data_IF_451538033688
#
_entry.id   IF_451538033688
#
_cell.length_a   1.000
_cell.length_b   1.000
_cell.length_c   1.000
_cell.angle_alpha   90.00
_cell.angle_beta   90.00
_cell.angle_gamma   90.00
#
_symmetry.space_group_name_H-M   'P 1'
#
loop_
_entity.id
_entity.type
_entity.pdbx_description
1 polymer ?
#
# COMPACT_ATOMS: atom_id res chain seq x y z
N UNK A 1 40.99 -26.91 35.98
CA UNK A 1 40.46 -25.47 35.89
C UNK A 1 40.84 -24.40 35.15
N UNK A 2 41.93 -23.99 34.57
CA UNK A 2 42.69 -23.16 33.42
C UNK A 2 42.53 -24.07 32.02
N UNK A 3 42.21 -25.77 32.14
CA UNK A 3 42.52 -26.13 30.75
C UNK A 3 40.82 -25.99 30.20
N UNK A 4 40.52 -26.20 31.55
CA UNK A 4 38.54 -25.95 31.09
C UNK A 4 38.27 -24.97 30.67
N UNK A 5 38.36 -23.66 31.46
CA UNK A 5 38.71 -22.21 30.81
C UNK A 5 38.73 -22.16 29.71
N UNK A 6 40.05 -22.49 28.77
CA UNK A 6 40.72 -22.26 27.61
C UNK A 6 40.01 -23.51 26.51
N UNK A 7 39.29 -24.66 27.18
CA UNK A 7 38.45 -25.50 25.75
C UNK A 7 37.64 -24.88 25.57
N UNK A 8 36.42 -24.10 27.14
CA UNK A 8 35.50 -23.27 27.04
C UNK A 8 35.45 -21.76 25.60
N UNK A 9 36.63 -21.15 26.50
CA UNK A 9 36.99 -20.06 25.19
C UNK A 9 37.03 -20.50 23.58
N UNK A 10 38.07 -21.49 23.45
CA UNK A 10 38.28 -22.47 22.23
C UNK A 10 36.85 -22.67 21.50
N UNK A 11 35.79 -23.18 22.58
CA UNK A 11 34.56 -23.54 22.18
C UNK A 11 33.65 -22.61 22.02
N UNK A 12 33.40 -21.19 22.61
CA UNK A 12 33.03 -20.06 22.40
C UNK A 12 33.47 -19.20 20.95
N UNK A 13 34.77 -19.54 20.46
CA UNK A 13 35.55 -19.06 19.61
C UNK A 13 34.78 -19.54 18.34
N UNK A 14 34.44 -20.57 18.51
CA UNK A 14 34.12 -21.08 17.02
C UNK A 14 32.36 -21.10 16.86
N UNK A 15 31.78 -20.36 17.54
CA UNK A 15 30.36 -20.60 17.49
C UNK A 15 30.00 -19.19 16.58
N UNK A 16 30.90 -18.68 16.12
CA UNK A 16 31.02 -16.83 15.58
C UNK A 16 31.66 -16.99 14.26
N UNK A 17 31.66 -17.36 13.18
CA UNK A 17 32.84 -17.34 12.25
C UNK A 17 31.21 -16.68 11.03
N UNK A 18 30.81 -15.89 11.33
CA UNK A 18 30.26 -15.06 10.34
C UNK A 18 31.26 -14.51 9.35
N UNK A 19 31.87 -14.26 8.24
CA UNK A 19 32.26 -12.83 7.64
C UNK A 19 31.97 -11.54 8.08
N UNK A 20 32.78 -10.26 8.28
CA UNK A 20 32.53 -8.91 8.59
C UNK A 20 31.97 -8.48 7.12
N UNK A 21 30.66 -7.79 7.76
CA UNK A 21 29.99 -7.23 6.67
C UNK A 21 28.92 -8.13 5.77
N UNK A 22 28.65 -9.44 6.60
CA UNK A 22 28.02 -9.93 6.34
C UNK A 22 26.15 -9.70 7.06
N UNK A 23 25.17 -9.49 6.94
CA UNK A 23 24.32 -9.46 7.45
C UNK A 23 23.76 -10.61 8.15
N UNK A 24 23.40 -10.83 9.47
CA UNK A 24 22.54 -11.47 10.28
C UNK A 24 21.65 -12.68 10.08
N UNK A 25 21.02 -13.86 10.08
CA UNK A 25 19.84 -14.27 9.52
C UNK A 25 18.83 -13.50 9.83
N UNK A 26 18.80 -13.02 10.98
CA UNK A 26 17.42 -12.38 11.50
C UNK A 26 17.52 -10.90 10.45
N UNK A 27 18.65 -9.95 10.41
CA UNK A 27 18.37 -8.85 9.75
C UNK A 27 18.42 -8.98 7.78
N UNK A 28 18.85 -10.62 7.23
CA UNK A 28 18.49 -10.77 5.85
C UNK A 28 17.41 -11.13 6.06
N UNK A 29 16.68 -11.80 6.53
CA UNK A 29 14.78 -12.14 7.04
C UNK A 29 14.44 -10.62 7.07
N UNK A 30 14.88 -9.84 7.76
CA UNK A 30 14.23 -8.88 7.95
C UNK A 30 13.65 -7.85 6.69
N UNK A 31 15.46 -7.56 5.77
CA UNK A 31 15.90 -7.01 4.82
C UNK A 31 14.77 -7.50 3.57
N UNK A 32 14.65 -8.99 3.41
CA UNK A 32 14.06 -9.37 2.29
C UNK A 32 12.72 -9.82 2.45
N UNK A 33 12.08 -9.26 3.83
CA UNK A 33 10.57 -9.27 3.48
C UNK A 33 10.12 -7.98 3.50
N UNK A 34 10.60 -6.86 3.50
CA UNK A 34 10.58 -5.40 3.20
C UNK A 34 11.12 -4.96 1.81
N UNK A 35 11.64 -6.10 1.22
CA UNK A 35 11.77 -5.68 -0.14
C UNK A 35 11.26 -6.42 -1.27
N UNK A 36 10.44 -7.53 -0.87
CA UNK A 36 9.18 -8.10 -1.26
C UNK A 36 8.27 -7.61 -1.35
N UNK A 37 7.81 -6.48 -0.01
CA UNK A 37 7.07 -5.69 0.08
C UNK A 37 6.43 -4.75 -1.05
N UNK A 38 8.13 -4.19 -1.17
CA UNK A 38 8.70 -3.06 -1.74
C UNK A 38 8.12 -3.16 -3.35
N UNK A 39 8.61 -4.84 -3.81
CA UNK A 39 8.96 -5.14 -4.88
C UNK A 39 6.94 -5.72 -5.46
N UNK A 40 6.27 -6.17 -4.69
CA UNK A 40 4.84 -5.90 -4.79
C UNK A 40 4.36 -4.82 -4.53
N UNK A 41 4.26 -3.89 -4.06
CA UNK A 41 4.04 -2.63 -4.14
C UNK A 41 4.42 -2.05 -5.24
N UNK A 42 5.91 -1.93 -6.16
CA UNK A 42 6.14 -1.51 -7.95
C UNK A 42 5.01 -2.34 -8.38
N UNK A 43 5.17 -3.45 -8.06
CA UNK A 43 3.61 -4.11 -9.23
C UNK A 43 2.68 -3.72 -9.37
N UNK A 44 1.91 -3.28 -8.01
CA UNK A 44 0.37 -3.10 -8.16
C UNK A 44 0.39 -1.88 -9.10
N UNK A 45 1.79 -0.83 -8.64
CA UNK A 45 1.99 0.35 -9.02
C UNK A 45 2.14 0.64 -10.35
N UNK A 46 2.30 -0.17 -11.23
CA UNK A 46 2.34 -0.45 -12.68
C UNK A 46 3.64 0.39 -12.97
N UNK A 47 5.06 0.43 -12.18
CA UNK A 47 6.22 0.56 -12.54
C UNK A 47 6.60 0.40 -13.87
N UNK A 48 7.12 1.04 -14.65
CA UNK A 48 7.81 0.24 -16.35
C UNK A 48 9.69 0.99 -15.81
N UNK A 49 10.17 0.77 -16.75
CA UNK A 49 11.65 1.22 -16.74
C UNK A 49 11.41 2.52 -17.40
N UNK A 50 10.80 3.48 -17.46
CA UNK A 50 10.47 4.95 -16.99
C UNK A 50 10.82 5.52 -15.70
N UNK A 51 10.49 4.73 -14.80
CA UNK A 51 10.97 4.98 -13.32
C UNK A 51 12.14 4.54 -12.43
N UNK A 52 12.51 4.42 -13.17
CA UNK A 52 14.58 3.06 -12.63
C UNK A 52 14.53 4.53 -11.34
N UNK A 53 14.75 5.65 -11.55
CA UNK A 53 15.26 6.08 -10.40
C UNK A 53 14.15 5.77 -9.06
N UNK A 54 13.08 6.25 -9.30
CA UNK A 54 12.12 6.05 -8.31
C UNK A 54 12.06 4.58 -7.67
N UNK A 55 12.44 3.53 -8.70
CA UNK A 55 11.81 2.54 -7.80
C UNK A 55 13.18 2.20 -7.44
N UNK A 56 14.58 2.80 -7.60
CA UNK A 56 16.13 2.73 -7.25
C UNK A 56 15.85 2.78 -5.62
N UNK A 57 14.86 4.46 -5.53
CA UNK A 57 14.61 4.90 -4.31
C UNK A 57 14.16 4.27 -3.29
N UNK A 58 12.82 3.41 -3.45
CA UNK A 58 12.22 3.00 -2.95
C UNK A 58 13.30 1.40 -2.15
N UNK A 59 14.41 1.06 -2.68
CA UNK A 59 15.55 -0.31 -2.51
C UNK A 59 16.41 0.75 -1.80
N UNK A 60 17.08 1.77 -1.88
CA UNK A 60 17.34 2.28 -1.11
C UNK A 60 17.25 2.54 -0.02
N UNK A 61 15.39 3.26 0.39
CA UNK A 61 14.73 3.42 1.85
C UNK A 61 14.28 2.42 2.28
N UNK A 62 14.55 0.53 1.96
CA UNK A 62 14.54 0.08 2.66
C UNK A 62 15.86 -0.15 3.03
N UNK A 63 16.86 -0.33 2.10
CA UNK A 63 18.66 -0.47 3.34
C UNK A 63 18.59 0.41 4.32
N UNK A 64 18.52 1.42 4.02
CA UNK A 64 18.41 2.70 4.72
C UNK A 64 17.45 2.62 6.01
N UNK A 65 16.73 2.37 5.87
CA UNK A 65 15.55 1.93 7.14
C UNK A 65 16.12 0.61 7.75
N UNK A 66 17.03 -0.63 7.34
CA UNK A 66 17.79 -1.17 7.86
C UNK A 66 19.47 -0.60 8.97
N UNK A 67 19.70 0.33 8.30
CA UNK A 67 21.29 0.91 8.61
C UNK A 67 21.95 -0.13 8.25
N UNK A 68 21.50 -0.44 6.51
CA UNK A 68 22.29 -1.46 6.06
C UNK A 68 22.93 -0.64 4.42
N UNK A 69 24.67 -0.22 3.75
CA UNK A 69 24.80 -0.49 2.65
C UNK A 69 24.41 -1.62 1.74
N UNK A 70 24.20 -0.84 0.51
CA UNK A 70 23.91 -1.76 -1.08
C UNK A 70 25.29 -2.51 -0.56
N UNK A 71 26.63 -2.33 -0.37
CA UNK A 71 27.67 -3.45 -0.35
C UNK A 71 27.76 -4.38 0.32
N UNK A 72 27.24 -4.02 1.73
CA UNK A 72 26.94 -4.57 2.74
C UNK A 72 25.82 -5.73 2.19
N UNK A 73 24.90 -5.30 1.83
CA UNK A 73 23.67 -6.52 1.18
C UNK A 73 23.93 -7.00 0.20
N UNK A 74 24.48 -6.54 -1.16
CA UNK A 74 24.74 -7.79 -2.15
C UNK A 74 26.34 -8.57 -1.43
N UNK A 75 26.93 -8.13 -0.17
CA UNK A 75 28.18 -8.96 0.12
C UNK A 75 27.06 -10.24 0.73
N UNK A 76 26.57 -9.89 1.74
CA UNK A 76 25.41 -11.08 2.37
C UNK A 76 24.55 -11.30 1.28
N UNK A 77 23.85 -11.17 0.49
CA UNK A 77 23.29 -11.96 -0.75
C UNK A 77 24.15 -13.20 -1.53
N UNK A 78 25.04 -12.68 -1.48
CA UNK A 78 26.66 -13.63 -2.53
C UNK A 78 26.72 -14.37 -1.30
N UNK A 79 26.66 -14.20 -0.59
CA UNK A 79 27.16 -15.20 1.07
C UNK A 79 26.07 -16.41 1.03
N UNK A 80 24.68 -15.63 1.37
CA UNK A 80 23.67 -16.76 1.33
C UNK A 80 23.52 -17.71 0.36
N UNK A 81 23.63 -17.06 -0.75
CA UNK A 81 23.44 -18.00 -1.74
C UNK A 81 24.33 -19.03 -2.03
N UNK A 82 25.56 -18.68 -1.64
CA UNK A 82 26.94 -19.35 -1.67
C UNK A 82 26.79 -20.68 -0.44
N UNK A 83 25.44 -20.37 0.77
CA UNK A 83 25.36 -21.16 1.80
C UNK A 83 23.76 -21.57 1.87
N UNK A 84 23.25 -21.93 0.81
CA UNK A 84 21.72 -22.62 0.61
C UNK A 84 21.56 -23.28 1.98
N UNK A 85 22.11 -24.41 2.63
CA UNK A 85 21.57 -24.74 4.18
C UNK A 85 21.07 -23.56 4.88
N UNK A 86 21.50 -21.97 5.22
CA UNK A 86 21.71 -21.40 5.92
C UNK A 86 20.24 -20.50 5.47
N UNK A 87 20.16 -20.06 3.80
CA UNK A 87 19.18 -19.23 2.89
C UNK A 87 17.89 -19.88 3.35
N UNK A 88 17.82 -21.78 3.14
CA UNK A 88 17.00 -21.99 2.85
C UNK A 88 16.19 -22.40 4.61
N UNK A 89 16.59 -22.30 5.20
CA UNK A 89 16.12 -21.56 7.11
C UNK A 89 15.33 -20.24 7.10
N UNK A 90 15.92 -19.64 6.33
CA UNK A 90 15.51 -18.05 6.32
C UNK A 90 14.28 -17.81 5.46
N UNK A 91 14.49 -18.20 4.45
CA UNK A 91 13.28 -17.93 3.50
C UNK A 91 12.04 -18.30 3.13
N UNK A 92 11.75 -19.69 3.84
CA UNK A 92 10.52 -20.10 4.33
C UNK A 92 9.98 -18.90 5.83
N UNK A 93 10.85 -18.61 6.61
CA UNK A 93 10.37 -17.50 7.22
C UNK A 93 9.54 -16.18 6.60
N UNK A 94 10.38 -15.62 6.13
CA UNK A 94 9.87 -14.15 5.18
C UNK A 94 8.68 -14.64 4.40
N UNK A 95 8.21 -15.97 3.77
CA UNK A 95 7.22 -16.00 2.75
C UNK A 95 6.14 -16.29 3.95
N UNK A 96 6.02 -17.11 5.53
CA UNK A 96 5.24 -17.34 6.36
C UNK A 96 4.69 -16.22 7.06
N UNK A 97 5.50 -14.97 6.83
CA UNK A 97 5.83 -13.43 7.35
C UNK A 97 4.35 -12.43 6.46
N UNK A 98 5.21 -12.68 5.12
CA UNK A 98 3.97 -12.25 4.11
C UNK A 98 3.39 -13.20 3.61
N UNK A 99 2.63 -14.05 3.82
CA UNK A 99 1.32 -14.71 3.71
C UNK A 99 0.23 -14.54 4.97
N UNK A 100 1.10 -14.19 6.17
CA UNK A 100 0.09 -13.81 7.28
C UNK A 100 -0.21 -12.20 7.42
N UNK A 101 0.48 -11.47 6.46
CA UNK A 101 0.12 -10.09 6.13
C UNK A 101 -0.67 -9.75 5.04
N UNK A 102 -0.84 -10.93 4.26
CA UNK A 102 -1.76 -11.11 3.17
C UNK A 102 -3.25 -11.15 3.66
N UNK A 103 -2.94 -12.52 4.77
CA UNK A 103 -4.73 -12.36 5.05
C UNK A 103 -5.28 -11.89 5.97
N UNK A 104 -4.75 -10.96 7.17
CA UNK A 104 -4.69 -9.74 7.67
C UNK A 104 -5.34 -8.23 6.87
N UNK A 105 -4.72 -8.48 5.59
CA UNK A 105 -5.03 -7.55 4.22
C UNK A 105 -6.63 -7.72 3.55
N UNK A 106 -6.76 -9.10 3.47
CA UNK A 106 -7.50 -9.76 2.85
C UNK A 106 -9.26 -9.33 3.88
N UNK A 107 -8.61 -9.69 5.33
CA UNK A 107 -9.53 -9.29 6.34
C UNK A 107 -10.26 -8.23 6.25
N UNK A 108 -9.35 -7.23 6.77
CA UNK A 108 -9.49 -5.65 6.38
C UNK A 108 -10.34 -5.28 5.37
N UNK A 109 -9.86 -6.17 4.36
CA UNK A 109 -10.89 -5.66 2.85
C UNK A 109 -12.12 -5.97 2.99
N UNK A 110 -12.19 -7.20 3.59
CA UNK A 110 -13.53 -8.08 3.82
C UNK A 110 -14.73 -7.75 4.64
N UNK A 111 -14.02 -7.04 5.61
CA UNK A 111 -15.03 -6.29 6.59
C UNK A 111 -15.05 -5.22 6.15
N UNK A 112 -13.96 -4.48 5.46
CA UNK A 112 -14.85 -2.81 4.50
C UNK A 112 -16.07 -3.23 3.52
N UNK A 113 -15.68 -4.05 2.74
CA UNK A 113 -16.53 -4.77 1.44
C UNK A 113 -17.97 -4.85 2.30
N UNK A 114 -17.92 -5.77 4.07
CA UNK A 114 -19.00 -5.79 4.10
C UNK A 114 -19.84 -4.32 4.73
N UNK A 115 -18.89 -3.73 5.17
CA UNK A 115 -19.39 -1.86 6.00
C UNK A 115 -20.09 -1.29 4.93
N UNK A 116 -19.27 -1.70 3.61
CA UNK A 116 -20.21 -1.11 2.36
C UNK A 116 -21.27 -1.41 1.76
N UNK A 117 -21.87 -2.56 1.65
CA UNK A 117 -22.77 -3.25 1.75
C UNK A 117 -23.83 -2.65 2.78
N UNK A 118 -23.67 -2.64 3.73
CA UNK A 118 -25.04 -2.29 4.96
C UNK A 118 -25.06 -1.06 4.97
N UNK A 119 -23.88 -0.18 4.56
CA UNK A 119 -24.19 1.29 4.43
C UNK A 119 -24.83 1.47 3.15
N UNK A 120 -24.75 0.93 1.99
CA UNK A 120 -25.96 1.06 0.78
C UNK A 120 -27.20 0.18 1.12
N UNK A 121 -27.51 -0.73 2.26
CA UNK A 121 -28.58 -1.65 1.68
C UNK A 121 -29.69 -0.19 3.14
N UNK A 122 -28.48 0.03 3.88
CA UNK A 122 -29.32 1.21 4.99
C UNK A 122 -29.60 2.89 4.44
N UNK A 123 -29.47 3.10 3.35
CA UNK A 123 -29.20 4.61 2.45
C UNK A 123 -30.63 4.34 2.29
N UNK A 124 -31.71 4.91 2.64
CA UNK A 124 -32.98 5.21 1.58
C UNK A 124 -32.92 5.03 0.11
N UNK A 125 -33.08 3.78 -0.36
CA UNK A 125 -33.38 3.56 -1.87
C UNK A 125 -34.36 5.01 -2.24
N UNK A 126 -33.32 6.17 -2.81
CA UNK A 126 -34.14 7.14 -3.32
C UNK A 126 -35.36 6.80 -4.20
N UNK A 127 -36.15 6.17 -3.98
CA UNK A 127 -37.38 5.52 -4.58
C UNK A 127 -37.31 6.47 -5.97
N UNK A 128 -36.36 5.86 -7.10
CA UNK A 128 -36.68 5.80 -8.15
C UNK A 128 -38.13 6.17 -8.94
N UNK A 129 -39.29 7.05 -8.84
CA UNK A 129 -40.12 7.32 -8.90
C UNK A 129 -40.54 6.60 -10.47
N UNK A 130 -41.33 5.85 -10.76
CA UNK A 130 -41.21 4.85 -11.98
C UNK A 130 -41.13 6.15 -13.00
N UNK A 131 -40.84 6.17 -13.97
CA UNK A 131 -41.17 7.55 -14.93
C UNK A 131 -42.23 7.86 -15.67
N UNK A 132 -43.36 6.37 -15.51
CA UNK A 132 -44.47 6.54 -16.09
C UNK A 132 -45.43 7.59 -14.70
N UNK A 133 -45.18 7.29 -13.68
CA UNK A 133 -45.46 8.10 -12.21
C UNK A 133 -45.67 9.51 -12.67
N UNK A 134 -44.13 9.81 -12.49
CA UNK A 134 -43.59 11.17 -13.20
C UNK A 134 -44.16 11.93 -14.65
N UNK A 135 -44.47 10.72 -15.59
CA UNK A 135 -45.05 11.44 -16.83
C UNK A 135 -46.82 11.45 -16.71
N UNK A 136 -47.28 10.86 -15.39
CA UNK A 136 -49.03 10.99 -15.13
C UNK A 136 -48.93 12.19 -14.38
N UNK A 137 -48.03 12.40 -13.25
CA UNK A 137 -48.09 13.45 -12.82
C UNK A 137 -48.11 14.79 -13.75
N UNK A 138 -46.88 15.04 -14.66
CA UNK A 138 -46.95 16.08 -15.67
C UNK A 138 -47.79 16.09 -16.52
N UNK A 139 -48.65 14.85 -16.48
CA UNK A 139 -49.69 15.10 -17.74
C UNK A 139 -50.93 15.72 -17.08
N UNK A 140 -51.38 15.40 -15.62
CA UNK A 140 -52.15 15.61 -14.31
C UNK A 140 -52.47 16.60 -14.05
N UNK A 141 -51.35 17.34 -14.05
CA UNK A 141 -50.98 18.71 -13.05
C UNK A 141 -50.44 19.78 -13.50
N UNK A 142 -50.18 20.23 -14.39
CA UNK A 142 -49.10 21.33 -15.19
C UNK A 142 -49.46 21.95 -16.65
N UNK A 143 -50.16 22.92 -16.76
CA UNK A 143 -50.45 23.83 -17.74
C UNK A 143 -49.80 24.65 -17.45
N UNK A 144 -48.75 24.64 -16.51
CA UNK A 144 -47.26 25.23 -16.83
C UNK A 144 -46.14 25.03 -15.48
N UNK A 145 -45.47 24.26 -15.39
CA UNK A 145 -44.52 23.40 -14.47
C UNK A 145 -43.10 24.97 -14.22
N UNK A 146 -43.38 25.51 -15.35
CA UNK A 146 -42.38 26.65 -15.03
C UNK A 146 -42.68 28.32 -14.39
N UNK A 147 -44.33 27.80 -14.49
CA UNK A 147 -44.48 29.40 -13.38
C UNK A 147 -43.86 29.78 -12.05
N UNK A 148 -43.40 28.57 -11.42
CA UNK A 148 -43.50 28.62 -9.80
C UNK A 148 -41.82 28.77 -9.64
N UNK A 149 -41.15 27.82 -10.72
CA UNK A 149 -39.56 27.80 -10.59
C UNK A 149 -38.72 29.59 -10.88
N UNK A 150 -38.71 29.90 -9.16
CA UNK A 150 -38.04 31.15 -8.99
C UNK A 150 -36.52 30.79 -9.49
N UNK A 151 -35.74 30.92 -10.46
CA UNK A 151 -34.56 31.07 -10.87
C UNK A 151 -33.56 31.08 -9.75
N UNK A 152 -33.85 32.30 -9.11
CA UNK A 152 -33.35 32.76 -7.86
C UNK A 152 -32.76 31.14 -6.86
N UNK A 153 -33.76 30.62 -6.46
CA UNK A 153 -33.89 29.47 -5.48
C UNK A 153 -32.79 28.68 -5.92
N UNK A 154 -32.90 27.89 -7.24
CA UNK A 154 -31.85 27.07 -7.99
C UNK A 154 -30.76 27.48 -7.79
N UNK A 155 -30.08 28.91 -8.23
CA UNK A 155 -28.70 29.02 -8.41
C UNK A 155 -27.95 29.00 -7.24
N UNK A 156 -28.51 29.98 -5.71
CA UNK A 156 -28.31 29.77 -4.47
C UNK A 156 -27.58 28.54 -4.27
N UNK A 157 -28.21 27.36 -4.18
CA UNK A 157 -28.12 25.86 -3.85
C UNK A 157 -26.76 24.98 -4.43
N UNK A 158 -26.82 25.77 -6.06
CA UNK A 158 -25.77 24.87 -6.70
C UNK A 158 -24.41 25.46 -6.91
N UNK A 159 -24.42 26.92 -6.45
CA UNK A 159 -22.94 27.79 -6.55
C UNK A 159 -22.33 26.94 -5.87
N UNK A 160 -23.19 26.78 -4.35
CA UNK A 160 -22.07 26.23 -3.06
C UNK A 160 -21.38 24.60 -3.72
N UNK A 161 -21.85 23.71 -4.31
CA UNK A 161 -21.28 23.01 -4.70
C UNK A 161 -20.02 22.98 -5.77
N UNK A 162 -20.09 23.98 -6.77
CA UNK A 162 -19.60 24.18 -8.01
C UNK A 162 -18.25 25.25 -7.42
N UNK A 163 -18.62 25.85 -6.18
CA UNK A 163 -17.47 26.46 -5.91
C UNK A 163 -16.28 25.98 -4.67
N UNK A 164 -16.64 24.53 -4.09
CA UNK A 164 -15.66 23.93 -3.41
C UNK A 164 -15.12 23.02 -5.07
N UNK A 165 -15.15 22.74 -5.96
CA UNK A 165 -14.71 22.23 -6.61
C UNK A 165 -13.61 23.11 -7.76
N UNK A 166 -13.67 24.33 -8.30
CA UNK A 166 -13.25 25.15 -9.15
C UNK A 166 -11.84 25.69 -8.45
N UNK A 167 -11.70 25.94 -7.13
CA UNK A 167 -10.70 27.27 -6.78
C UNK A 167 -8.93 26.38 -6.79
N UNK A 168 -8.54 25.02 -6.75
CA UNK A 168 -7.25 24.40 -6.76
C UNK A 168 -6.81 24.36 -8.16
N UNK A 169 -7.11 24.67 -9.33
CA UNK A 169 -6.85 24.25 -10.61
C UNK A 169 -6.17 25.18 -11.52
N UNK A 170 -6.48 26.42 -11.36
CA UNK A 170 -6.31 27.72 -11.95
C UNK A 170 -4.70 28.44 -12.13
N UNK A 171 -4.15 28.33 -11.60
CA UNK A 171 -2.87 28.61 -11.67
C UNK A 171 -1.50 28.34 -12.11
N UNK A 172 -1.32 27.47 -13.55
CA UNK A 172 -0.54 27.07 -14.28
C UNK A 172 -0.91 27.05 -15.45
N UNK A 173 -1.14 27.99 -15.93
CA UNK A 173 -0.90 28.36 -17.39
C UNK A 173 -0.94 29.72 -17.81
N UNK A 174 0.14 30.70 -17.42
CA UNK A 174 0.74 31.32 -18.51
C UNK A 174 1.98 31.87 -18.16
N UNK A 175 2.46 31.41 -19.53
CA UNK A 175 3.55 31.68 -20.70
C UNK A 175 4.38 33.59 -20.47
N UNK A 176 5.48 33.50 -20.96
CA UNK A 176 5.59 33.08 -22.09
C UNK A 176 7.65 32.26 -21.74
#
# INVERSE_FOLDING_TARGET
MRRLFIILCVLLAIVGCRPRGVLSNREMRDVLYDLHRVDGAIQVAGYNYSHDQEVAGYYKNVLDKHGITQAEFDSSLVWFTDNPQIFNKIYPKVIARLEADLEVEKQIRDAAREKRKTKKESTPQRQLRDIEDVKKEMRNGLENPWKEWKVEEFCEKDVIIFGQLGAGDALALSEP
#
